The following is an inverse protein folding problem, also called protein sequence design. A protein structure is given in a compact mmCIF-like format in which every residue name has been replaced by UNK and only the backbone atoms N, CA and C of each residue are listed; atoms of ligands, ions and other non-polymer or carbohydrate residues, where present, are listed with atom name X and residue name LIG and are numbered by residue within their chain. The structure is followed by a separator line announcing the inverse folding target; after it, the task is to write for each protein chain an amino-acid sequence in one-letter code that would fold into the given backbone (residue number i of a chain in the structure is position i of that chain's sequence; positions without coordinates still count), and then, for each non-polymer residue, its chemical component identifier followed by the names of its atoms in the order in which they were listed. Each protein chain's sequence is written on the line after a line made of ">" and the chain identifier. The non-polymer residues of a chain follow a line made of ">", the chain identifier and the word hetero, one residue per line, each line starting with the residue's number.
data_IF_979104013160
#
_entry.id   IF_979104013160
#
_cell.length_a   1.000
_cell.length_b   1.000
_cell.length_c   1.000
_cell.angle_alpha   90.00
_cell.angle_beta   90.00
_cell.angle_gamma   90.00
#
_symmetry.space_group_name_H-M   'P 1'
#
loop_
_entity.id
_entity.type
_entity.pdbx_description
1 polymer ?
#
# COMPACT_ATOMS: atom_id res chain seq x y z
N UNK A 1 7.09 3.74 8.57
CA UNK A 1 5.55 3.66 8.14
C UNK A 1 6.34 3.43 6.64
N UNK A 2 5.30 3.37 5.98
CA UNK A 2 5.46 2.74 4.64
C UNK A 2 4.53 2.38 3.60
N UNK A 3 4.70 2.94 2.42
CA UNK A 3 3.81 2.36 1.31
C UNK A 3 3.54 0.73 0.72
N UNK A 4 2.91 0.31 0.25
CA UNK A 4 3.15 -1.30 -0.59
C UNK A 4 4.42 -1.03 -1.33
N UNK A 5 4.45 -0.30 -1.88
CA UNK A 5 5.35 -0.50 -3.18
C UNK A 5 6.83 -0.45 -2.46
N UNK A 6 6.87 0.31 -1.60
CA UNK A 6 8.73 0.97 -0.44
C UNK A 6 8.89 -0.93 0.20
N UNK A 7 7.28 -1.16 1.13
CA UNK A 7 7.64 -2.01 1.58
C UNK A 7 8.16 -3.61 0.74
N UNK A 8 7.72 -3.66 -0.51
CA UNK A 8 8.08 -4.44 -1.55
C UNK A 8 9.12 -4.40 -1.99
N UNK A 9 10.28 -2.95 -2.18
CA UNK A 9 10.83 -2.73 -2.66
C UNK A 9 12.11 -2.80 -1.77
N UNK A 10 11.67 -2.78 0.07
CA UNK A 10 12.26 -2.81 0.86
C UNK A 10 12.64 -4.74 1.20
N UNK A 11 11.80 -5.78 1.03
CA UNK A 11 11.61 -6.48 1.14
C UNK A 11 12.74 -7.37 -0.16
N UNK A 12 12.57 -7.17 -1.30
CA UNK A 12 13.16 -7.40 -2.81
C UNK A 12 14.97 -7.29 -2.41
N UNK A 13 15.10 -6.20 -1.39
CA UNK A 13 16.52 -5.44 -1.48
C UNK A 13 17.03 -6.59 -0.40
N UNK A 14 16.22 -7.06 0.69
CA UNK A 14 16.68 -7.95 1.52
C UNK A 14 16.69 -9.52 1.66
N UNK A 15 16.06 -10.06 0.92
CA UNK A 15 15.74 -10.96 0.71
C UNK A 15 15.53 -11.32 -1.36
N UNK A 16 16.63 -11.48 -2.11
CA UNK A 16 16.80 -11.76 -3.56
C UNK A 16 16.07 -12.96 -3.75
N UNK A 17 15.98 -14.02 -3.22
CA UNK A 17 15.49 -15.04 -3.41
C UNK A 17 13.95 -15.26 -3.51
N UNK A 18 12.92 -14.20 -2.86
CA UNK A 18 11.63 -13.94 -3.27
C UNK A 18 11.81 -13.30 -4.24
N UNK A 19 10.73 -14.06 -5.27
CA UNK A 19 10.59 -13.97 -6.69
C UNK A 19 8.95 -13.06 -6.69
N UNK A 20 7.83 -14.38 -5.95
CA UNK A 20 6.35 -13.21 -6.16
C UNK A 20 6.53 -12.80 -4.57
N UNK A 21 5.45 -11.21 -4.78
CA UNK A 21 5.78 -10.97 -3.38
C UNK A 21 4.64 -9.85 -4.03
N UNK A 22 4.10 -9.90 -3.25
CA UNK A 22 3.01 -9.02 -2.78
C UNK A 22 2.78 -7.96 -1.15
N UNK A 23 2.05 -7.32 -1.23
CA UNK A 23 2.13 -6.31 0.02
C UNK A 23 0.92 -6.03 -0.03
N UNK A 24 -0.03 -6.06 1.24
CA UNK A 24 -1.42 -5.69 1.14
C UNK A 24 -1.43 -5.28 2.66
N UNK A 25 -2.55 -4.81 2.71
CA UNK A 25 -3.60 -3.80 4.16
C UNK A 25 -4.84 -3.70 3.66
N UNK A 26 -6.00 -3.68 4.93
CA UNK A 26 -7.43 -3.80 4.85
C UNK A 26 -7.52 -2.42 5.42
N UNK A 27 -6.96 -1.97 5.81
CA UNK A 27 -6.80 -0.89 7.17
C UNK A 27 -6.86 -1.77 8.17
N UNK A 28 -6.39 -1.02 9.47
CA UNK A 28 -6.87 -1.32 10.67
C UNK A 28 -5.38 -2.06 11.14
N UNK A 29 -4.31 -1.30 10.90
CA UNK A 29 -2.73 -1.70 11.17
C UNK A 29 -2.59 -3.00 10.73
N UNK A 30 -3.19 -3.67 10.29
CA UNK A 30 -2.83 -4.96 9.55
C UNK A 30 -1.96 -4.74 8.49
N UNK A 31 -1.08 -5.32 8.20
CA UNK A 31 0.55 -5.57 7.00
C UNK A 31 0.23 -7.10 6.19
N UNK A 32 -0.23 -7.86 5.55
CA UNK A 32 -0.14 -9.36 5.20
C UNK A 32 0.78 -9.19 3.95
N UNK A 33 1.76 -9.88 4.06
CA UNK A 33 2.91 -10.24 2.72
C UNK A 33 3.15 -11.49 2.69
N UNK A 34 2.38 -11.55 0.96
CA UNK A 34 2.22 -12.81 0.26
C UNK A 34 3.45 -12.91 -0.46
N UNK A 35 4.26 -14.26 -0.19
CA UNK A 35 5.96 -14.50 -0.63
C UNK A 35 6.04 -15.34 -0.82
N UNK A 36 6.57 -15.62 -2.01
CA UNK A 36 7.38 -17.60 -2.75
C UNK A 36 8.68 -17.06 -3.43
N UNK A 37 9.77 -17.83 -3.46
CA UNK A 37 10.66 -18.00 -4.03
C UNK A 37 9.90 -18.49 -5.48
N UNK A 38 11.78 -18.78 -6.17
CA UNK A 38 11.37 -18.96 -7.88
C UNK A 38 10.97 -20.46 -7.70
N UNK A 39 10.81 -21.56 -6.86
CA UNK A 39 9.89 -22.70 -7.02
C UNK A 39 8.76 -22.44 -6.73
N UNK A 40 8.42 -21.54 -6.59
CA UNK A 40 6.57 -20.84 -6.00
C UNK A 40 6.57 -21.88 -4.45
N UNK A 41 7.60 -21.73 -3.89
CA UNK A 41 7.72 -22.25 -2.25
C UNK A 41 7.45 -21.33 -1.38
N UNK A 42 7.24 -21.53 0.39
CA UNK A 42 7.67 -20.29 1.14
C UNK A 42 7.97 -21.72 2.28
N UNK A 43 9.08 -21.69 2.54
CA UNK A 43 9.79 -22.60 3.46
C UNK A 43 9.39 -21.93 4.66
N UNK A 44 9.34 -22.40 5.78
CA UNK A 44 9.31 -21.83 7.00
C UNK A 44 10.17 -21.17 7.84
N UNK A 45 11.68 -21.59 7.11
CA UNK A 45 12.89 -20.50 7.53
C UNK A 45 12.53 -18.97 7.08
N UNK A 46 12.50 -19.38 5.57
CA UNK A 46 12.34 -18.00 4.74
C UNK A 46 10.76 -17.47 5.34
N UNK A 47 10.07 -17.61 5.96
CA UNK A 47 8.77 -16.99 6.27
C UNK A 47 8.85 -16.64 7.93
N UNK A 48 9.62 -17.48 8.52
CA UNK A 48 10.18 -16.87 9.94
C UNK A 48 11.34 -15.25 9.98
N UNK A 49 11.87 -15.57 8.93
CA UNK A 49 13.16 -14.92 8.98
C UNK A 49 12.23 -13.42 7.97
N UNK A 50 11.43 -13.45 7.26
CA UNK A 50 10.93 -12.83 6.63
C UNK A 50 9.93 -11.58 8.24
N UNK A 51 9.07 -12.42 8.45
CA UNK A 51 8.29 -11.78 9.93
C UNK A 51 9.19 -11.29 10.72
N UNK A 52 10.81 -11.79 11.16
CA UNK A 52 11.25 -11.16 12.11
C UNK A 52 11.94 -9.81 11.60
N UNK A 53 12.07 -9.77 10.21
CA UNK A 53 12.58 -8.74 9.45
C UNK A 53 11.39 -7.49 9.11
N UNK A 54 10.14 -7.90 9.32
CA UNK A 54 8.96 -6.94 8.73
C UNK A 54 8.89 -6.08 10.39
N UNK A 55 8.82 -7.17 11.69
CA UNK A 55 8.58 -6.77 12.96
C UNK A 55 9.96 -5.47 13.18
N UNK A 56 11.16 -5.73 13.01
CA UNK A 56 11.88 -4.77 12.89
C UNK A 56 12.49 -3.87 12.25
N UNK A 57 11.29 -3.28 10.79
CA UNK A 57 11.49 -2.51 10.15
C UNK A 57 10.19 -1.88 10.33
N UNK A 58 8.67 -2.23 10.48
CA UNK A 58 7.32 -1.82 10.96
C UNK A 58 7.52 -1.00 11.84
N UNK A 59 6.20 0.12 11.96
CA UNK A 59 5.97 0.37 13.06
C UNK A 59 5.40 -0.17 14.27
N UNK A 60 5.49 0.25 15.42
CA UNK A 60 5.40 -0.84 16.32
C UNK A 60 3.83 -1.04 16.58
N UNK A 61 2.89 -0.34 15.91
CA UNK A 61 1.52 -0.09 15.66
C UNK A 61 0.74 -1.43 14.59
N UNK A 62 2.04 -1.45 13.83
CA UNK A 62 1.43 -2.55 12.72
C UNK A 62 1.50 -3.94 13.12
N UNK A 63 0.73 -4.98 13.00
CA UNK A 63 1.01 -6.55 12.70
C UNK A 63 1.29 -6.75 11.36
N UNK A 64 2.16 -7.55 11.12
CA UNK A 64 2.79 -8.48 9.92
C UNK A 64 2.42 -9.53 10.04
N UNK A 65 1.24 -9.91 8.65
CA UNK A 65 1.42 -11.44 8.89
C UNK A 65 2.31 -11.76 7.34
N UNK A 66 2.71 -13.04 7.54
CA UNK A 66 3.35 -13.63 5.89
C UNK A 66 2.58 -14.56 5.64
N UNK A 67 2.18 -14.75 4.22
CA UNK A 67 1.73 -16.27 3.70
C UNK A 67 2.36 -16.50 2.44
N UNK A 68 1.73 -17.77 1.99
CA UNK A 68 2.47 -18.26 0.67
C UNK A 68 1.35 -17.20 -0.16
N UNK A 69 2.02 -16.93 -1.26
CA UNK A 69 1.77 -16.02 -2.34
C UNK A 69 0.28 -16.34 -2.94
N UNK A 70 0.00 -17.78 -2.88
CA UNK A 70 -0.90 -18.33 -3.29
C UNK A 70 -2.43 -17.85 -2.67
N UNK A 71 -2.17 -17.36 -1.53
CA UNK A 71 -3.17 -16.94 -0.54
C UNK A 71 -4.21 -15.39 -0.80
N UNK A 72 -3.45 -14.96 -1.84
CA UNK A 72 -3.58 -13.94 -2.82
C UNK A 72 -5.51 -13.51 -3.12
N UNK A 73 -5.73 -14.79 -3.45
CA UNK A 73 -7.22 -15.23 -4.40
C UNK A 73 -8.15 -15.72 -3.45
N UNK A 74 -7.56 -16.24 -1.78
CA UNK A 74 -8.33 -16.78 -0.71
C UNK A 74 -8.69 -15.18 -0.02
N UNK A 75 -7.61 -14.02 0.22
CA UNK A 75 -8.02 -13.05 0.54
C UNK A 75 -8.53 -12.00 -0.36
N UNK A 76 -8.80 -12.07 -1.21
CA UNK A 76 -9.22 -11.15 -2.47
C UNK A 76 -8.56 -10.14 -2.28
N UNK A 77 -7.42 -10.46 -2.00
CA UNK A 77 -5.92 -8.96 -2.80
C UNK A 77 -6.41 -8.43 -4.05
N UNK A 78 -6.91 -7.68 -4.18
CA UNK A 78 -6.64 -6.94 -5.65
C UNK A 78 -5.32 -6.92 -6.49
N UNK A 79 -5.59 -7.34 -7.36
CA UNK A 79 -4.68 -7.84 -8.77
C UNK A 79 -3.31 -6.88 -8.94
N UNK A 80 -2.33 -6.84 -8.79
CA UNK A 80 -1.36 -6.05 -9.06
C UNK A 80 -0.92 -4.91 -10.35
N UNK A 81 -2.03 -4.43 -10.59
CA UNK A 81 -1.70 -3.55 -11.83
C UNK A 81 -0.69 -2.69 -11.82
N UNK A 82 0.41 -2.12 -12.65
CA UNK A 82 1.77 -1.86 -12.04
C UNK A 82 0.67 -0.05 -12.47
N UNK A 83 1.20 0.80 -10.96
CA UNK A 83 0.85 2.05 -11.45
C UNK A 83 1.53 2.92 -12.61
N UNK A 84 0.96 3.99 -12.62
CA UNK A 84 1.90 4.49 -13.28
C UNK A 84 2.87 5.53 -12.97
N UNK A 85 4.24 5.46 -13.92
CA UNK A 85 5.72 5.86 -12.88
C UNK A 85 5.33 7.33 -12.09
N UNK A 86 4.24 8.25 -11.87
CA UNK A 86 4.27 9.36 -11.56
C UNK A 86 3.40 8.68 -9.76
N UNK A 87 2.28 8.04 -10.12
CA UNK A 87 2.24 7.35 -8.82
C UNK A 87 3.26 6.23 -7.91
N UNK A 88 3.76 5.51 -9.38
CA UNK A 88 5.02 4.64 -8.68
C UNK A 88 6.59 5.31 -7.89
N UNK A 89 6.51 6.38 -8.20
CA UNK A 89 7.63 7.28 -7.79
C UNK A 89 7.01 8.05 -6.35
N UNK A 90 5.74 8.78 -6.59
CA UNK A 90 5.56 8.93 -5.28
C UNK A 90 5.11 7.81 -4.16
N UNK A 91 4.57 6.83 -4.18
CA UNK A 91 4.51 5.59 -3.74
C UNK A 91 5.82 5.54 -3.32
N UNK A 92 7.17 5.28 -3.26
CA UNK A 92 8.04 4.94 -2.98
C UNK A 92 8.80 5.81 -2.58
N UNK A 93 9.05 7.36 -2.68
CA UNK A 93 10.28 8.15 -2.35
C UNK A 93 9.17 9.59 -1.65
N UNK A 94 7.91 9.71 -1.81
CA UNK A 94 6.98 10.55 -1.20
C UNK A 94 7.10 10.84 0.45
N UNK A 95 7.61 11.65 1.30
CA UNK A 95 7.07 11.83 2.67
C UNK A 95 5.94 11.30 3.33
N UNK A 96 6.06 10.47 4.42
CA UNK A 96 5.13 9.65 5.12
C UNK A 96 4.70 10.56 6.41
N UNK A 97 4.38 11.73 6.44
CA UNK A 97 3.98 12.38 7.45
C UNK A 97 2.42 12.82 6.79
N UNK A 98 1.68 13.54 7.48
CA UNK A 98 0.13 14.26 7.61
C UNK A 98 0.53 15.34 6.18
N UNK A 99 1.97 16.12 6.18
CA UNK A 99 1.85 17.14 4.82
C UNK A 99 2.10 16.37 3.63
N UNK A 100 2.96 15.56 3.74
CA UNK A 100 3.94 14.71 2.97
C UNK A 100 2.61 14.06 1.70
N UNK A 101 1.66 13.07 2.87
CA UNK A 101 1.07 12.32 2.35
C UNK A 101 -0.01 13.36 1.46
N UNK A 102 -0.75 14.52 2.24
CA UNK A 102 -1.49 15.50 1.33
C UNK A 102 -0.93 15.70 0.25
N UNK A 103 0.40 16.26 0.41
CA UNK A 103 1.44 16.67 -1.03
C UNK A 103 1.09 15.25 -1.99
N UNK A 104 1.48 14.54 -1.73
CA UNK A 104 1.58 13.44 -2.67
C UNK A 104 0.08 13.10 -3.48
N UNK A 105 -0.97 13.16 -2.88
CA UNK A 105 -2.14 13.04 -3.14
C UNK A 105 -2.61 14.08 -4.02
N UNK A 106 -2.31 15.60 -3.80
CA UNK A 106 -2.23 16.42 -4.39
C UNK A 106 -1.66 16.24 -6.17
N UNK A 107 -0.75 15.82 -6.02
CA UNK A 107 0.43 15.24 -7.29
C UNK A 107 -0.03 14.58 -7.68
N UNK A 108 -0.49 13.38 -7.30
CA UNK A 108 -1.02 12.07 -7.91
C UNK A 108 -2.54 12.66 -8.61
N UNK A 109 -3.59 13.77 -8.03
CA UNK A 109 -4.82 13.94 -8.77
C UNK A 109 -4.74 15.01 -8.85
N UNK A 110 -3.66 16.18 -9.75
CA UNK A 110 -4.06 17.08 -10.21
C UNK A 110 -5.77 18.12 -10.43
N UNK A 111 -6.32 16.79 -11.18
CA UNK A 111 -7.55 17.18 -11.65
C UNK A 111 -8.64 16.97 -10.98
N UNK A 112 -8.23 16.53 -9.79
CA UNK A 112 -9.47 16.20 -8.62
C UNK A 112 -9.35 17.66 -7.60
N UNK A 113 -9.86 18.86 -8.38
CA UNK A 113 -9.88 20.18 -7.72
C UNK A 113 -9.88 19.81 -6.13
N UNK A 114 -9.34 19.60 -5.33
CA UNK A 114 -9.61 18.37 -4.03
C UNK A 114 -9.62 19.79 -3.17
N UNK A 115 -11.17 20.21 -2.40
CA UNK A 115 -11.17 20.73 -1.39
C UNK A 115 -10.75 20.58 -0.08
N UNK A 116 -10.43 19.03 0.17
CA UNK A 116 -9.48 19.13 1.39
C UNK A 116 -8.92 17.49 1.22
N UNK A 117 -7.76 17.37 1.67
CA UNK A 117 -7.39 15.97 2.13
C UNK A 117 -6.81 16.07 3.65
N UNK A 118 -7.55 15.35 4.50
CA UNK A 118 -6.90 15.19 6.30
C UNK A 118 -6.98 13.91 6.38
N UNK A 119 -5.40 13.77 7.15
CA UNK A 119 -4.26 13.11 7.68
C UNK A 119 -5.07 12.85 9.60
N UNK A 120 -5.82 12.08 10.11
CA UNK A 120 -6.45 11.94 11.60
C UNK A 120 -6.85 10.53 11.38
N UNK A 121 -5.91 9.95 12.88
CA UNK A 121 -5.96 8.94 13.24
C UNK A 121 -6.38 7.81 12.61
N UNK A 122 -5.33 7.24 11.46
CA UNK A 122 -4.93 6.81 10.62
C UNK A 122 -5.75 6.10 9.60
N UNK A 123 -6.85 7.60 9.70
CA UNK A 123 -7.43 7.68 8.08
C UNK A 123 -7.22 8.68 7.43
N UNK A 124 -7.07 8.83 6.18
CA UNK A 124 -6.98 9.83 4.84
C UNK A 124 -8.54 9.73 4.50
N UNK A 125 -8.83 10.45 4.37
CA UNK A 125 -10.02 11.43 4.15
C UNK A 125 -10.36 12.13 2.56
N UNK A 126 -11.02 12.12 1.95
CA UNK A 126 -10.88 12.56 0.97
C UNK A 126 -12.27 13.95 0.34
N UNK A 127 -11.72 14.75 -0.16
CA UNK A 127 -13.09 15.38 -0.18
C UNK A 127 -13.05 15.92 -1.72
N UNK A 128 -13.84 16.37 -2.81
CA UNK A 128 -13.24 16.82 -3.94
C UNK A 128 -14.84 17.89 -3.65
N UNK A 129 -14.71 19.01 -4.47
CA UNK A 129 -15.36 19.90 -4.64
C UNK A 129 -17.01 19.18 -5.27
N UNK A 130 -17.53 20.32 -4.92
CA UNK A 130 -19.29 19.51 -5.07
C UNK A 130 -19.73 19.70 -6.34
N UNK A 131 -18.95 20.53 -7.20
CA UNK A 131 -19.14 20.26 -8.88
C UNK A 131 -18.60 19.60 -9.38
N UNK A 132 -17.55 18.32 -8.92
CA UNK A 132 -17.03 17.10 -9.42
C UNK A 132 -18.01 16.28 -9.28
N UNK A 133 -18.32 15.60 -10.37
CA UNK A 133 -18.95 14.10 -10.15
C UNK A 133 -18.18 12.90 -10.42
N UNK A 134 -17.44 12.12 -9.71
CA UNK A 134 -16.88 10.63 -10.06
C UNK A 134 -17.59 10.10 -10.66
N UNK A 135 -17.56 9.68 -11.71
CA UNK A 135 -18.22 7.96 -11.74
C UNK A 135 -17.35 6.88 -11.22
N UNK A 136 -18.12 5.63 -11.41
CA UNK A 136 -18.14 4.76 -10.34
C UNK A 136 -16.52 3.94 -10.59
N UNK A 137 -16.10 4.40 -12.04
CA UNK A 137 -14.68 3.54 -12.76
C UNK A 137 -13.42 4.50 -11.97
N UNK A 138 -13.95 6.64 -12.53
CA UNK A 138 -13.04 6.69 -11.69
C UNK A 138 -12.78 6.70 -10.19
N UNK A 139 -14.11 6.76 -9.58
CA UNK A 139 -13.65 6.49 -7.95
C UNK A 139 -12.83 4.69 -7.80
N UNK A 140 -13.25 3.80 -8.84
CA UNK A 140 -12.09 2.87 -8.85
C UNK A 140 -11.05 2.88 -8.72
N UNK A 141 -10.27 4.00 -9.99
CA UNK A 141 -8.86 4.03 -10.28
C UNK A 141 -8.23 5.17 -9.14
N UNK A 142 -9.68 5.85 -8.89
CA UNK A 142 -9.03 6.79 -8.06
C UNK A 142 -8.51 5.79 -6.42
N UNK A 143 -9.12 4.67 -6.40
CA UNK A 143 -8.99 4.00 -4.93
C UNK A 143 -7.91 3.30 -5.27
N UNK A 144 -7.46 2.35 -6.62
CA UNK A 144 -6.15 1.76 -6.58
C UNK A 144 -4.81 2.56 -6.37
N UNK A 145 -5.22 3.72 -7.11
CA UNK A 145 -4.23 4.59 -6.79
C UNK A 145 -3.77 5.11 -5.58
N UNK A 146 -4.95 5.21 -4.21
CA UNK A 146 -4.30 5.34 -3.26
C UNK A 146 -3.84 4.29 -2.46
N UNK A 147 -4.13 3.48 -2.65
CA UNK A 147 -3.69 1.84 -1.69
C UNK A 147 -2.49 1.94 -2.14
N UNK A 148 -1.92 2.56 -3.25
CA UNK A 148 -0.10 3.03 -3.42
C UNK A 148 0.57 3.59 -2.87
N UNK A 149 -0.35 5.28 -2.30
CA UNK A 149 0.30 6.05 -2.15
C UNK A 149 0.27 6.54 -0.82
N UNK A 150 -1.07 6.36 0.10
CA UNK A 150 -1.27 5.87 1.31
C UNK A 150 -0.69 4.82 2.23
N UNK A 151 0.00 5.08 3.22
CA UNK A 151 0.86 4.03 4.12
C UNK A 151 -0.02 2.93 4.43
N UNK A 152 1.27 1.85 4.64
CA UNK A 152 0.32 0.99 5.30
C UNK A 152 -0.55 0.99 6.99
N UNK A 153 -1.35 0.23 6.87
CA UNK A 153 -2.17 -0.09 7.99
C UNK A 153 -3.21 1.52 8.01
N UNK A 154 -2.91 2.44 7.61
CA UNK A 154 -3.97 3.17 7.28
C UNK A 154 -5.25 3.45 6.54
N UNK A 155 -6.35 3.83 6.78
CA UNK A 155 -7.90 3.46 6.28
C UNK A 155 -7.92 4.65 4.93
N UNK A 156 -8.46 4.60 4.20
CA UNK A 156 -8.89 5.24 2.58
C UNK A 156 -10.67 5.78 2.97
N UNK A 157 -10.96 6.86 3.18
CA UNK A 157 -12.24 6.94 2.76
C UNK A 157 -12.55 8.08 1.68
N UNK A 158 -12.85 7.57 0.66
CA UNK A 158 -13.30 8.23 -0.41
C UNK A 158 -15.01 8.84 -0.33
N UNK A 159 -15.37 9.68 -1.24
CA UNK A 159 -16.63 10.51 -1.25
C UNK A 159 -17.18 9.62 -2.32
#
# INVERSE_FOLDING_TARGET
>A
MGTRLRYEKMIRDKFPEIRWLRVYSSGYFEVVVYACDENLNLSNSLAQQLSIFLENQGAAHIKHIVKHYFFIREDNVPPASEPPPEIKHIALYGELDARGIKESIIKAFPFLNMKMVTVENDVVRFSVSDNIFLTDIEKMFIRDYLHEIVPLGMRIELP
#
